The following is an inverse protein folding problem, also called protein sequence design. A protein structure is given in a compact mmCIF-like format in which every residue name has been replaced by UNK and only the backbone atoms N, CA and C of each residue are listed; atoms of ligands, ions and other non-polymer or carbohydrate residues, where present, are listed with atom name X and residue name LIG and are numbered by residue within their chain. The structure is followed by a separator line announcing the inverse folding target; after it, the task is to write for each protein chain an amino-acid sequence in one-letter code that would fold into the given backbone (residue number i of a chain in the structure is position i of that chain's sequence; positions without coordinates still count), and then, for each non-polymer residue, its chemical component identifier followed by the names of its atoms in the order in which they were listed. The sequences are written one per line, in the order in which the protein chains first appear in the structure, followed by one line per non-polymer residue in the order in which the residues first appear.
data_IF_628078661689
#
_entry.id   IF_628078661689
#
_cell.length_a   1.000
_cell.length_b   1.000
_cell.length_c   1.000
_cell.angle_alpha   90.00
_cell.angle_beta   90.00
_cell.angle_gamma   90.00
#
_symmetry.space_group_name_H-M   'P 1'
#
loop_
_entity.id
_entity.type
_entity.pdbx_description
1 polymer ?
#
# COMPACT_ATOMS: atom_id res chain seq x y z
N UNK A 1 -10.24 33.20 -26.17
CA UNK A 1 -10.06 32.57 -27.35
C UNK A 1 -10.64 30.88 -27.54
N UNK A 2 -11.04 31.28 -28.70
CA UNK A 2 -11.73 29.30 -28.84
C UNK A 2 -10.31 27.82 -28.83
N UNK A 3 -9.68 28.71 -29.87
CA UNK A 3 -8.33 27.89 -30.00
C UNK A 3 -7.50 27.77 -28.62
N UNK A 4 -7.66 28.14 -27.41
CA UNK A 4 -7.34 28.22 -26.08
C UNK A 4 -7.92 26.91 -25.68
N UNK A 5 -9.03 27.15 -25.59
CA UNK A 5 -10.64 26.11 -24.83
C UNK A 5 -10.34 24.45 -25.58
N UNK A 6 -10.30 24.64 -27.51
CA UNK A 6 -10.09 23.62 -27.89
C UNK A 6 -8.62 22.85 -27.76
N UNK A 7 -7.49 23.23 -27.16
CA UNK A 7 -5.26 23.21 -27.18
C UNK A 7 -6.28 22.40 -25.99
N UNK A 8 -6.95 22.90 -25.13
CA UNK A 8 -6.60 22.17 -23.45
C UNK A 8 -7.34 21.16 -23.86
N UNK A 9 -8.76 21.00 -23.98
CA UNK A 9 -9.54 19.94 -24.58
C UNK A 9 -8.95 18.49 -24.83
N UNK A 10 -8.14 19.09 -25.99
CA UNK A 10 -7.54 17.72 -26.73
C UNK A 10 -5.90 17.39 -25.99
N UNK A 11 -5.16 18.65 -25.05
CA UNK A 11 -4.34 18.18 -24.57
C UNK A 11 -4.88 17.01 -23.15
N UNK A 12 -6.02 17.72 -22.64
CA UNK A 12 -6.60 16.80 -21.64
C UNK A 12 -6.95 15.38 -22.08
N UNK A 13 -7.83 15.12 -22.92
CA UNK A 13 -8.28 13.83 -23.39
C UNK A 13 -6.78 13.12 -23.88
N UNK A 14 -5.65 13.65 -24.55
CA UNK A 14 -4.00 12.91 -25.25
C UNK A 14 -3.84 12.15 -24.12
N UNK A 15 -4.01 12.95 -22.89
CA UNK A 15 -3.18 13.00 -21.05
C UNK A 15 -3.87 11.41 -20.94
N UNK A 16 -5.38 11.92 -20.85
CA UNK A 16 -5.89 10.60 -20.21
C UNK A 16 -6.27 9.39 -21.20
N UNK A 17 -5.67 9.29 -22.47
CA UNK A 17 -5.29 8.07 -23.26
C UNK A 17 -3.84 8.01 -22.98
N UNK A 18 -3.05 8.66 -22.80
CA UNK A 18 -1.31 8.28 -22.43
C UNK A 18 -1.75 7.94 -21.04
N UNK A 19 -2.08 7.92 -20.13
CA UNK A 19 -2.13 7.46 -18.66
C UNK A 19 -2.97 5.85 -19.05
N UNK A 20 -3.78 5.75 -19.73
CA UNK A 20 -4.37 4.64 -20.25
C UNK A 20 -3.83 3.71 -20.79
N UNK A 21 -2.83 3.94 -21.89
CA UNK A 21 -1.97 3.21 -22.58
C UNK A 21 -0.87 2.74 -21.86
N UNK A 22 -0.60 3.36 -20.45
CA UNK A 22 0.18 2.96 -19.54
C UNK A 22 -0.84 1.83 -18.65
N UNK A 23 -1.78 1.72 -18.97
CA UNK A 23 -2.74 0.61 -17.94
C UNK A 23 -2.99 1.42 -16.71
N UNK A 24 -3.11 2.77 -16.56
CA UNK A 24 -3.27 3.82 -15.55
C UNK A 24 -4.68 4.14 -16.18
N UNK A 25 -6.13 2.95 -15.27
CA UNK A 25 -7.38 3.61 -15.78
C UNK A 25 -7.96 4.40 -14.99
N UNK A 26 -9.11 5.34 -15.02
CA UNK A 26 -9.28 6.22 -13.88
C UNK A 26 -10.74 5.42 -13.42
N UNK A 27 -11.33 4.57 -12.13
CA UNK A 27 -12.62 4.24 -11.97
C UNK A 27 -13.79 5.62 -11.76
N UNK A 28 -12.86 7.32 -11.60
CA UNK A 28 -13.94 7.66 -11.14
C UNK A 28 -13.37 9.15 -12.22
N UNK A 29 -13.85 9.95 -13.05
CA UNK A 29 -13.90 11.43 -13.61
C UNK A 29 -14.72 12.41 -12.56
N UNK A 30 -13.45 13.94 -12.16
CA UNK A 30 -14.66 14.96 -12.42
C UNK A 30 -13.80 16.06 -13.07
N UNK A 31 -15.17 16.36 -13.94
CA UNK A 31 -13.90 18.05 -14.75
C UNK A 31 -14.10 19.05 -13.80
N UNK A 32 -14.07 20.05 -14.27
CA UNK A 32 -13.22 21.72 -13.67
C UNK A 32 -13.87 22.35 -14.69
N UNK A 33 -15.30 22.87 -15.24
CA UNK A 33 -15.59 23.76 -15.98
C UNK A 33 -15.03 23.46 -17.27
N UNK A 34 -14.03 23.55 -18.64
CA UNK A 34 -13.63 22.94 -19.39
C UNK A 34 -13.27 21.39 -18.84
N UNK A 35 -12.95 20.98 -18.29
CA UNK A 35 -12.76 19.87 -18.02
C UNK A 35 -13.43 18.99 -17.82
N UNK A 36 -14.74 19.09 -17.53
CA UNK A 36 -16.04 18.41 -17.79
C UNK A 36 -16.02 17.84 -19.36
N UNK A 37 -16.03 18.18 -21.08
CA UNK A 37 -15.69 17.90 -21.75
C UNK A 37 -14.55 17.06 -22.34
N UNK A 38 -13.85 17.14 -21.12
CA UNK A 38 -12.49 15.82 -21.53
C UNK A 38 -13.04 14.51 -20.42
N UNK A 39 -13.38 15.04 -19.18
CA UNK A 39 -14.26 13.58 -17.87
C UNK A 39 -15.15 13.29 -18.85
N UNK A 40 -16.13 13.72 -19.82
CA UNK A 40 -17.02 13.36 -20.54
C UNK A 40 -16.43 12.37 -22.04
N UNK A 41 -15.84 12.77 -22.87
CA UNK A 41 -14.82 11.76 -23.54
C UNK A 41 -13.77 10.84 -22.60
N UNK A 42 -13.80 11.04 -21.63
CA UNK A 42 -13.26 10.02 -20.85
C UNK A 42 -14.22 8.80 -20.75
N UNK A 43 -14.95 9.08 -20.05
CA UNK A 43 -16.05 8.53 -19.47
C UNK A 43 -16.79 7.82 -21.21
N UNK A 44 -16.47 8.32 -22.29
CA UNK A 44 -17.33 8.01 -23.62
C UNK A 44 -18.62 8.35 -23.49
N UNK A 45 -18.74 9.27 -23.21
CA UNK A 45 -20.43 9.91 -23.74
C UNK A 45 -20.20 10.87 -24.77
N UNK A 46 -18.67 11.17 -25.44
CA UNK A 46 -18.42 12.26 -26.39
C UNK A 46 -17.18 11.37 -27.22
N UNK A 47 -17.28 11.75 -28.17
CA UNK A 47 -16.09 11.33 -29.51
C UNK A 47 -15.05 12.71 -29.38
N UNK A 48 -13.93 12.07 -29.53
CA UNK A 48 -12.87 13.06 -29.72
C UNK A 48 -13.47 14.51 -30.40
N UNK A 49 -13.52 14.18 -31.93
CA UNK A 49 -14.06 14.63 -32.44
C UNK A 49 -15.29 15.76 -32.57
N UNK A 50 -16.50 14.78 -31.87
CA UNK A 50 -17.58 15.84 -31.48
C UNK A 50 -17.24 17.16 -30.25
N UNK A 51 -16.36 16.01 -29.10
CA UNK A 51 -15.65 17.31 -28.30
C UNK A 51 -15.18 18.58 -28.98
N UNK A 52 -14.13 18.46 -30.17
CA UNK A 52 -13.41 19.17 -30.32
C UNK A 52 -14.24 20.84 -30.96
N UNK A 53 -15.03 19.79 -31.88
CA UNK A 53 -16.59 20.66 -32.23
C UNK A 53 -17.60 21.32 -31.16
N UNK A 54 -17.92 20.96 -30.19
CA UNK A 54 -18.43 21.28 -29.14
C UNK A 54 -17.37 22.81 -28.24
N UNK A 55 -16.69 22.40 -28.28
CA UNK A 55 -15.72 23.29 -27.48
C UNK A 55 -15.38 24.23 -27.99
N UNK A 56 -15.00 24.03 -29.57
CA UNK A 56 -14.58 25.07 -30.14
C UNK A 56 -16.09 26.14 -30.30
N UNK A 57 -17.14 25.28 -30.40
CA UNK A 57 -18.46 26.59 -30.30
C UNK A 57 -18.57 27.32 -28.59
N UNK A 58 -18.50 26.16 -27.72
CA UNK A 58 -18.51 26.82 -26.34
C UNK A 58 -17.34 28.02 -26.25
N UNK A 59 -16.47 28.20 -26.72
CA UNK A 59 -15.04 28.85 -26.75
C UNK A 59 -15.48 30.02 -27.42
N UNK A 60 -16.25 30.21 -28.62
CA UNK A 60 -17.04 31.14 -29.31
C UNK A 60 -18.08 31.68 -28.93
N UNK A 61 -19.13 30.87 -28.46
CA UNK A 61 -20.42 31.86 -27.40
C UNK A 61 -19.38 32.44 -26.70
N UNK A 62 -18.62 32.30 -25.54
CA UNK A 62 -18.25 32.48 -23.81
C UNK A 62 -17.43 33.77 -24.41
N UNK A 63 -16.88 34.18 -25.46
CA UNK A 63 -16.80 35.36 -26.34
C UNK A 63 -17.39 36.32 -25.78
N UNK A 64 -18.29 36.70 -26.18
CA UNK A 64 -19.84 37.13 -25.93
C UNK A 64 -19.98 38.09 -24.72
N UNK A 65 -19.61 36.75 -23.77
CA UNK A 65 -20.08 37.10 -22.39
C UNK A 65 -18.92 38.43 -21.69
N UNK A 66 -18.76 39.30 -21.75
CA UNK A 66 -17.67 40.40 -22.04
C UNK A 66 -18.15 41.02 -20.72
N UNK A 67 -17.44 40.43 -19.54
CA UNK A 67 -17.31 40.58 -17.64
C UNK A 67 -15.87 40.38 -17.20
N UNK A 68 -16.26 40.06 -15.98
CA UNK A 68 -15.00 39.61 -15.36
C UNK A 68 -14.97 39.01 -14.30
N UNK A 69 -14.04 37.96 -13.91
CA UNK A 69 -13.82 37.19 -12.69
C UNK A 69 -13.01 37.49 -11.89
N UNK A 70 -13.22 37.32 -10.34
CA UNK A 70 -12.14 37.52 -9.28
C UNK A 70 -12.54 36.52 -8.56
N UNK A 71 -11.29 35.72 -7.87
CA UNK A 71 -11.08 34.94 -7.11
C UNK A 71 -11.15 35.50 -5.80
N UNK A 72 -11.63 35.29 -4.86
CA UNK A 72 -11.71 35.79 -3.18
C UNK A 72 -11.48 34.27 -2.25
N UNK A 73 -10.23 34.55 -1.46
CA UNK A 73 -10.01 33.59 -0.60
C UNK A 73 -11.35 34.17 1.14
N UNK A 74 -12.61 33.54 0.49
CA UNK A 74 -13.20 33.54 1.09
C UNK A 74 -14.36 32.43 1.37
N UNK A 75 -15.21 31.41 2.38
CA UNK A 75 -16.70 30.89 1.66
C UNK A 75 -17.64 31.61 0.95
N UNK A 76 -18.49 30.51 0.35
CA UNK A 76 -19.33 30.78 -0.53
C UNK A 76 -20.25 31.48 0.44
N UNK A 77 -20.57 31.11 1.66
CA UNK A 77 -21.58 31.90 2.96
C UNK A 77 -21.14 33.09 3.42
N UNK A 78 -19.96 33.57 3.05
CA UNK A 78 -19.71 34.61 3.38
C UNK A 78 -19.87 35.69 1.98
N UNK A 79 -19.88 35.31 0.80
CA UNK A 79 -19.88 35.92 -0.58
C UNK A 79 -21.24 36.14 -1.22
N UNK A 80 -21.82 35.14 -0.42
CA UNK A 80 -23.59 34.95 -1.73
C UNK A 80 -24.27 35.97 -1.06
N UNK A 81 -24.29 36.74 0.33
CA UNK A 81 -25.34 37.99 0.12
C UNK A 81 -24.60 39.46 -0.38
N UNK A 82 -23.35 39.57 -0.46
CA UNK A 82 -22.95 40.74 -1.69
C UNK A 82 -23.41 40.37 -2.96
N UNK A 83 -23.14 38.98 -3.53
CA UNK A 83 -23.57 38.51 -5.01
C UNK A 83 -24.76 38.74 -5.39
N UNK A 84 -25.58 38.39 -4.00
CA UNK A 84 -27.08 38.48 -4.48
C UNK A 84 -28.02 40.31 -4.24
N UNK A 85 -26.88 41.01 -4.04
CA UNK A 85 -27.42 42.48 -4.45
C UNK A 85 -27.12 42.98 -6.02
N UNK A 86 -26.89 41.91 -6.60
CA UNK A 86 -26.73 42.08 -8.02
C UNK A 86 -26.85 41.33 -9.38
N UNK A 87 -28.36 41.61 -10.08
CA UNK A 87 -28.88 40.18 -11.03
C UNK A 87 -27.39 40.22 -12.14
N UNK A 88 -26.80 40.61 -12.47
CA UNK A 88 -25.25 40.21 -13.05
C UNK A 88 -24.32 39.93 -12.78
N UNK A 89 -24.17 39.35 -11.47
CA UNK A 89 -23.13 38.54 -11.37
C UNK A 89 -23.93 37.32 -9.98
N UNK A 90 -22.69 36.64 -10.21
CA UNK A 90 -22.92 34.76 -9.50
C UNK A 90 -21.70 34.33 -8.95
N UNK A 91 -22.24 33.60 -7.85
CA UNK A 91 -20.75 32.56 -7.34
C UNK A 91 -20.20 31.99 -8.60
N UNK A 92 -19.21 32.13 -9.86
CA UNK A 92 -19.19 31.29 -10.92
C UNK A 92 -18.26 30.01 -10.93
N UNK A 93 -17.61 30.26 -9.54
CA UNK A 93 -16.80 28.76 -8.65
C UNK A 93 -16.69 28.75 -7.48
N UNK A 94 -17.01 27.44 -7.26
CA UNK A 94 -16.60 26.94 -5.13
C UNK A 94 -15.60 25.97 -5.84
N UNK A 95 -13.88 26.67 -5.53
CA UNK A 95 -12.90 25.36 -5.67
C UNK A 95 -12.55 24.93 -4.51
N UNK A 96 -12.85 25.67 -3.27
CA UNK A 96 -12.47 24.69 -1.82
C UNK A 96 -13.65 25.57 -1.18
N UNK A 97 -13.76 25.46 0.16
CA UNK A 97 -14.10 25.81 2.01
C UNK A 97 -13.95 27.18 1.81
N UNK A 98 -12.72 27.83 1.54
CA UNK A 98 -12.31 29.54 1.37
C UNK A 98 -11.97 29.43 -0.31
N UNK A 99 -12.11 29.37 -1.04
CA UNK A 99 -11.46 29.64 -2.26
C UNK A 99 -12.87 29.40 -3.34
N UNK A 100 -13.71 30.79 -3.43
CA UNK A 100 -14.67 30.92 -4.62
C UNK A 100 -14.45 31.79 -5.82
N UNK A 101 -14.74 31.87 -6.26
CA UNK A 101 -14.99 33.01 -8.09
C UNK A 101 -16.15 33.83 -7.98
N UNK A 102 -16.05 34.57 -8.41
CA UNK A 102 -17.19 35.97 -8.55
C UNK A 102 -17.06 36.45 -10.05
N UNK A 103 -18.31 36.10 -10.95
CA UNK A 103 -18.29 36.41 -12.37
C UNK A 103 -19.75 36.74 -12.74
N UNK A 104 -19.20 37.73 -13.67
CA UNK A 104 -20.47 38.82 -14.21
C UNK A 104 -20.00 39.88 -14.61
N UNK A 105 -21.15 41.13 -14.44
CA UNK A 105 -20.87 42.47 -14.65
C UNK A 105 -19.64 42.87 -14.00
N UNK A 106 -18.56 43.69 -14.86
CA UNK A 106 -17.21 44.63 -14.78
C UNK A 106 -17.44 45.22 -13.20
N UNK A 107 -18.59 46.07 -13.61
CA UNK A 107 -18.71 46.91 -12.64
C UNK A 107 -18.88 46.75 -11.26
N UNK A 108 -19.89 45.68 -11.12
CA UNK A 108 -20.36 44.73 -10.25
C UNK A 108 -19.73 43.59 -9.25
N UNK A 109 -18.85 43.49 -10.31
CA UNK A 109 -18.24 42.27 -10.11
C UNK A 109 -16.81 43.24 -8.91
N UNK A 110 -16.00 44.35 -9.83
CA UNK A 110 -15.37 45.13 -9.17
C UNK A 110 -15.87 45.53 -7.89
N UNK A 111 -17.28 46.23 -7.36
CA UNK A 111 -17.63 46.27 -6.49
C UNK A 111 -17.41 45.55 -5.24
N UNK A 112 -18.04 44.71 -5.84
CA UNK A 112 -17.98 43.50 -4.60
C UNK A 112 -16.42 43.20 -4.18
N UNK A 113 -15.66 43.18 -5.14
CA UNK A 113 -14.27 43.04 -5.12
C UNK A 113 -13.63 43.64 -4.26
N UNK A 114 -13.96 45.26 -4.17
CA UNK A 114 -12.92 46.36 -3.69
C UNK A 114 -14.00 46.38 -2.29
N UNK A 115 -15.05 45.69 -1.66
CA UNK A 115 -15.79 45.39 -0.68
C UNK A 115 -15.40 44.66 0.31
N UNK A 116 -15.37 43.33 -0.53
CA UNK A 116 -14.33 42.23 -0.17
C UNK A 116 -13.35 42.38 0.84
N UNK A 117 -12.29 43.49 -0.13
CA UNK A 117 -11.03 43.97 0.17
C UNK A 117 -11.22 45.08 1.42
N UNK A 118 -11.81 45.67 1.48
CA UNK A 118 -11.96 46.80 2.30
C UNK A 118 -12.53 45.54 3.59
N UNK A 119 -13.37 44.45 3.65
CA UNK A 119 -14.05 43.51 5.03
C UNK A 119 -12.61 42.46 5.19
N UNK A 120 -11.46 42.73 4.40
CA UNK A 120 -10.09 42.54 5.25
C UNK A 120 -9.67 40.44 3.99
N UNK A 121 -10.23 40.33 2.79
CA UNK A 121 -10.14 39.17 2.25
C UNK A 121 -9.20 39.51 1.29
N UNK A 122 -8.28 38.87 0.78
CA UNK A 122 -7.96 38.62 -0.60
C UNK A 122 -8.78 38.22 -1.88
N UNK A 123 -8.62 38.92 -2.89
CA UNK A 123 -8.83 38.88 -3.88
C UNK A 123 -7.71 39.01 -4.91
N UNK A 124 -8.24 38.31 -6.01
CA UNK A 124 -7.34 38.43 -7.86
C UNK A 124 -8.44 38.69 -8.77
N UNK A 125 -7.82 39.56 -9.56
CA UNK A 125 -8.91 39.26 -10.91
C UNK A 125 -7.78 37.63 -11.51
N UNK A 126 -8.76 37.38 -12.32
CA UNK A 126 -8.39 36.21 -13.25
C UNK A 126 -8.34 36.71 -14.58
N UNK A 127 -7.08 36.61 -15.33
CA UNK A 127 -6.83 36.68 -16.82
C UNK A 127 -7.51 35.68 -17.58
N UNK A 128 -9.05 36.50 -17.69
CA UNK A 128 -9.74 35.64 -18.12
C UNK A 128 -10.52 36.77 -19.08
N UNK A 129 -10.81 37.47 -20.12
CA UNK A 129 -11.45 38.44 -20.78
C UNK A 129 -12.66 37.86 -20.81
N UNK A 130 -13.53 36.98 -19.75
CA UNK A 130 -14.97 36.68 -20.38
C UNK A 130 -15.24 36.53 -18.81
N UNK A 131 -16.63 36.65 -18.50
CA UNK A 131 -17.52 35.88 -17.49
C UNK A 131 -18.17 34.95 -17.24
N UNK A 132 -17.26 33.87 -17.21
CA UNK A 132 -17.93 32.41 -17.25
C UNK A 132 -18.84 32.14 -16.21
N UNK A 133 -19.62 31.07 -16.25
CA UNK A 133 -20.72 30.81 -15.40
C UNK A 133 -21.48 31.59 -14.70
N UNK A 134 -21.63 32.77 -15.46
CA UNK A 134 -22.37 33.73 -15.08
C UNK A 134 -23.84 34.37 -15.63
N UNK A 135 -24.98 35.08 -15.24
CA UNK A 135 -26.27 35.46 -16.11
C UNK A 135 -25.80 35.97 -17.49
N UNK A 136 -24.43 36.53 -17.74
CA UNK A 136 -24.18 37.41 -19.01
C UNK A 136 -23.79 35.89 -19.56
N UNK A 137 -23.99 34.73 -19.82
CA UNK A 137 -24.08 33.49 -20.77
C UNK A 137 -25.40 33.55 -21.33
N UNK A 138 -27.03 34.07 -20.54
CA UNK A 138 -28.09 33.76 -20.99
C UNK A 138 -28.14 34.18 -22.46
N UNK A 139 -27.76 34.86 -22.95
CA UNK A 139 -28.13 34.91 -24.79
C UNK A 139 -27.55 33.65 -25.41
N UNK A 140 -26.68 32.98 -24.39
CA UNK A 140 -26.01 32.12 -25.92
C UNK A 140 -26.48 30.47 -25.43
N UNK A 141 -27.16 30.43 -24.19
CA UNK A 141 -27.30 29.13 -23.19
C UNK A 141 -28.45 28.13 -25.35
N UNK A 142 -29.08 29.16 -25.08
CA UNK A 142 -29.61 28.59 -26.36
C UNK A 142 -29.57 27.90 -28.22
N UNK A 143 -28.20 29.00 -28.56
CA UNK A 143 -27.21 28.56 -29.24
C UNK A 143 -26.40 27.55 -28.84
N UNK A 144 -26.07 27.55 -28.03
CA UNK A 144 -24.64 26.03 -26.98
C UNK A 144 -25.81 24.66 -27.10
N UNK A 145 -26.96 25.07 -26.59
CA UNK A 145 -27.93 23.79 -26.52
C UNK A 145 -28.12 23.09 -28.15
N UNK A 146 -28.30 23.93 -28.71
CA UNK A 146 -28.44 24.20 -30.27
C UNK A 146 -27.45 23.13 -31.09
N UNK A 147 -26.23 23.42 -29.98
CA UNK A 147 -24.75 23.13 -31.00
C UNK A 147 -24.59 21.50 -30.26
N UNK A 148 -25.30 21.31 -29.13
CA UNK A 148 -25.06 19.97 -28.61
C UNK A 148 -26.12 18.87 -28.77
N UNK A 149 -27.23 19.38 -29.42
CA UNK A 149 -28.28 18.22 -30.16
C UNK A 149 -27.54 18.12 -31.61
N UNK A 150 -26.27 18.35 -31.78
CA UNK A 150 -26.05 17.85 -33.30
C UNK A 150 -24.79 16.94 -33.03
N UNK A 151 -24.33 16.69 -31.84
CA UNK A 151 -23.63 16.09 -31.52
C UNK A 151 -23.96 14.76 -30.85
N UNK A 152 -23.64 13.06 -31.28
CA UNK A 152 -23.80 12.13 -30.48
C UNK A 152 -23.43 11.86 -29.03
N UNK A 153 -24.38 11.54 -28.05
CA UNK A 153 -24.42 11.53 -26.32
C UNK A 153 -24.52 10.36 -26.42
N UNK A 154 -23.55 9.33 -25.68
CA UNK A 154 -24.02 8.54 -25.27
C UNK A 154 -24.11 8.02 -23.88
N UNK A 155 -24.59 6.98 -22.80
CA UNK A 155 -24.27 6.94 -21.34
C UNK A 155 -23.02 6.92 -21.21
N UNK A 156 -22.64 7.43 -19.72
CA UNK A 156 -20.99 7.31 -19.16
C UNK A 156 -20.95 5.66 -19.14
N UNK A 157 -19.88 5.32 -19.16
CA UNK A 157 -19.15 3.80 -19.36
C UNK A 157 -18.68 3.95 -17.76
N UNK A 158 -17.30 5.03 -17.12
CA UNK A 158 -16.94 5.43 -15.97
C UNK A 158 -18.02 5.85 -15.29
N UNK A 159 -17.21 6.33 -14.25
CA UNK A 159 -18.64 6.68 -13.23
C UNK A 159 -18.28 8.68 -12.96
N UNK A 160 -19.33 9.05 -13.61
CA UNK A 160 -18.48 10.76 -13.95
C UNK A 160 -19.24 11.52 -12.46
N UNK A 161 -18.34 12.40 -11.56
CA UNK A 161 -18.77 13.61 -10.59
C UNK A 161 -19.25 14.39 -11.23
N UNK A 162 -20.52 15.49 -11.30
CA UNK A 162 -21.08 16.16 -12.21
C UNK A 162 -20.08 17.43 -11.18
N UNK A 163 -19.35 18.75 -12.24
CA UNK A 163 -19.19 19.97 -11.60
C UNK A 163 -20.32 20.66 -11.09
N UNK A 164 -21.39 20.64 -11.42
CA UNK A 164 -22.44 21.22 -11.13
C UNK A 164 -23.17 20.99 -9.90
N UNK A 165 -23.44 19.84 -9.36
CA UNK A 165 -23.94 19.57 -8.30
C UNK A 165 -23.05 18.93 -7.27
N UNK A 166 -21.38 18.64 -7.77
CA UNK A 166 -20.56 17.65 -6.79
C UNK A 166 -21.18 16.49 -6.55
N UNK A 167 -22.28 15.61 -7.19
CA UNK A 167 -22.84 14.26 -7.17
C UNK A 167 -22.22 13.37 -8.08
N UNK A 168 -22.68 12.06 -8.19
CA UNK A 168 -22.75 11.40 -9.28
C UNK A 168 -23.91 11.29 -10.33
N UNK A 169 -23.47 11.67 -12.00
CA UNK A 169 -24.17 11.71 -13.02
C UNK A 169 -24.71 10.34 -13.32
N UNK A 170 -25.65 10.47 -14.30
CA UNK A 170 -25.82 8.50 -14.61
C UNK A 170 -26.17 9.51 -16.35
N UNK A 171 -27.49 8.85 -16.44
CA UNK A 171 -27.64 9.47 -18.25
C UNK A 171 -27.71 11.14 -18.33
N UNK A 172 -28.07 11.82 -17.28
CA UNK A 172 -28.32 13.20 -16.76
C UNK A 172 -27.04 13.80 -18.62
N UNK A 173 -25.81 13.30 -18.53
CA UNK A 173 -25.13 13.52 -19.64
C UNK A 173 -25.35 13.74 -21.05
N UNK A 174 -26.55 12.82 -21.22
CA UNK A 174 -27.26 12.38 -22.90
C UNK A 174 -28.19 13.70 -23.22
N UNK A 175 -28.34 14.08 -22.13
CA UNK A 175 -29.70 15.22 -22.50
C UNK A 175 -28.63 16.68 -22.18
N UNK A 176 -28.83 17.54 -23.95
CA UNK A 176 -28.22 18.72 -23.94
C UNK A 176 -28.95 19.72 -23.00
N UNK A 177 -29.69 19.85 -22.56
CA UNK A 177 -30.20 20.47 -21.61
C UNK A 177 -28.73 20.97 -20.43
N UNK A 178 -28.51 19.98 -19.76
CA UNK A 178 -27.60 19.49 -18.71
C UNK A 178 -26.30 20.40 -18.98
N UNK A 179 -25.78 20.48 -20.17
CA UNK A 179 -24.91 20.87 -21.07
C UNK A 179 -25.16 22.54 -21.10
N UNK A 180 -26.85 22.74 -21.34
CA UNK A 180 -26.85 24.11 -21.52
C UNK A 180 -26.79 24.99 -20.39
N UNK A 181 -27.09 23.65 -18.88
CA UNK A 181 -27.04 24.31 -17.14
C UNK A 181 -25.61 24.22 -17.24
N UNK A 182 -25.01 23.29 -17.40
CA UNK A 182 -23.35 23.59 -17.36
C UNK A 182 -22.68 24.92 -17.95
N UNK A 183 -22.90 25.36 -18.94
CA UNK A 183 -21.97 26.89 -19.15
C UNK A 183 -22.67 27.74 -18.44
N UNK A 184 -23.62 27.57 -17.63
CA UNK A 184 -24.55 28.83 -16.73
C UNK A 184 -24.22 28.84 -15.43
N UNK A 185 -24.13 27.55 -14.49
CA UNK A 185 -24.80 27.16 -13.41
C UNK A 185 -23.15 27.21 -12.92
N UNK A 186 -23.25 27.73 -11.80
CA UNK A 186 -21.59 26.91 -10.67
C UNK A 186 -21.22 26.32 -11.12
N UNK A 187 -19.68 26.48 -10.80
CA UNK A 187 -18.42 25.18 -11.20
C UNK A 187 -18.80 24.26 -9.32
N UNK A 188 -19.34 23.85 -9.01
CA UNK A 188 -18.92 22.97 -7.30
C UNK A 188 -17.77 22.33 -7.07
N UNK A 189 -16.69 22.73 -7.60
CA UNK A 189 -15.38 21.81 -7.36
C UNK A 189 -15.10 21.12 -6.12
N UNK A 190 -15.69 22.38 -4.68
CA UNK A 190 -15.09 21.52 -3.38
C UNK A 190 -16.17 20.34 -3.37
N UNK A 191 -17.01 20.66 -3.38
CA UNK A 191 -18.33 19.12 -3.69
C UNK A 191 -18.11 18.15 -4.05
N UNK A 192 -17.48 18.58 -5.49
CA UNK A 192 -16.83 16.84 -6.47
C UNK A 192 -15.78 16.39 -5.84
N UNK A 193 -15.01 17.15 -4.61
CA UNK A 193 -13.74 16.89 -4.02
C UNK A 193 -14.20 15.59 -2.71
N UNK A 194 -15.06 16.34 -2.18
CA UNK A 194 -16.19 16.15 -1.24
C UNK A 194 -16.21 14.90 -1.45
N UNK A 195 -17.34 14.62 -2.30
CA UNK A 195 -17.33 12.91 -2.58
C UNK A 195 -16.77 12.31 -2.94
N UNK A 196 -15.89 12.58 -3.97
CA UNK A 196 -14.23 11.57 -4.00
C UNK A 196 -14.13 11.59 -3.22
N UNK A 197 -13.70 11.97 -1.76
CA UNK A 197 -13.22 11.81 -0.50
C UNK A 197 -14.21 10.31 -0.04
N UNK A 198 -15.50 10.82 -0.10
CA UNK A 198 -16.55 10.27 0.94
C UNK A 198 -16.83 8.65 0.05
N UNK A 199 -16.10 9.08 -1.39
CA UNK A 199 -16.14 7.38 -1.90
C UNK A 199 -14.52 6.86 -1.78
N UNK A 200 -13.98 7.47 -1.05
CA UNK A 200 -12.76 6.44 -0.22
C UNK A 200 -11.98 6.38 -1.77
N UNK A 201 -11.51 7.52 -2.54
CA UNK A 201 -10.38 7.94 -3.74
C UNK A 201 -9.01 7.72 -3.16
N UNK A 202 -8.20 6.93 -3.12
CA UNK A 202 -6.71 7.19 -3.07
C UNK A 202 -5.53 7.54 -3.97
N UNK A 203 -6.25 8.02 -5.41
CA UNK A 203 -5.67 8.47 -5.76
C UNK A 203 -5.82 9.84 -6.86
N UNK A 204 -5.67 10.93 -6.80
CA UNK A 204 -5.76 11.64 -8.13
C UNK A 204 -4.95 12.16 -8.63
N UNK A 205 -4.63 11.86 -10.84
CA UNK A 205 -4.11 12.39 -11.27
C UNK A 205 -4.88 14.14 -11.95
N UNK A 206 -4.01 15.08 -12.03
CA UNK A 206 -4.91 16.23 -13.09
C UNK A 206 -4.23 16.20 -14.06
N UNK A 207 -5.09 16.24 -14.92
CA UNK A 207 -5.04 15.97 -16.31
C UNK A 207 -5.17 17.48 -16.63
N UNK A 208 -4.20 18.12 -17.08
CA UNK A 208 -4.22 19.05 -17.86
C UNK A 208 -2.31 19.29 -18.33
N UNK A 209 -2.42 20.71 -18.55
CA UNK A 209 -0.90 21.51 -18.58
C UNK A 209 -0.28 21.99 -17.67
N UNK A 210 -0.87 21.81 -17.10
CA UNK A 210 -0.31 22.70 -15.59
C UNK A 210 -1.08 21.97 -14.22
N UNK A 211 -0.99 21.95 -13.24
CA UNK A 211 -1.67 21.82 -11.86
C UNK A 211 -1.78 22.43 -11.04
N UNK A 212 -3.30 22.64 -11.84
CA UNK A 212 -4.02 24.00 -11.23
C UNK A 212 -4.84 23.60 -9.88
N UNK A 213 -5.73 22.67 -10.30
CA UNK A 213 -6.41 22.02 -9.32
C UNK A 213 -5.86 21.57 -8.04
N UNK A 214 -4.89 20.83 -7.97
CA UNK A 214 -4.15 20.11 -6.81
C UNK A 214 -4.31 20.72 -5.72
N UNK A 215 -3.25 21.74 -5.76
CA UNK A 215 -3.73 22.85 -4.37
C UNK A 215 -5.22 22.79 -4.32
N UNK A 216 -6.33 22.92 -5.03
CA UNK A 216 -7.61 23.42 -4.51
C UNK A 216 -8.06 21.65 -3.98
N UNK A 217 -7.96 21.09 -4.66
CA UNK A 217 -8.48 19.23 -4.05
C UNK A 217 -7.49 19.05 -2.69
N UNK A 218 -6.38 19.31 -2.64
CA UNK A 218 -5.49 19.35 -1.37
C UNK A 218 -6.38 20.36 0.38
N UNK A 219 -6.60 21.87 0.10
CA UNK A 219 -7.29 22.24 0.43
C UNK A 219 -8.95 21.49 1.10
N UNK A 220 -9.34 21.12 -0.03
CA UNK A 220 -10.75 20.57 0.66
C UNK A 220 -10.35 19.50 1.10
N UNK A 221 -9.54 18.17 0.81
CA UNK A 221 -9.09 16.88 1.61
C UNK A 221 -9.14 17.58 3.17
N UNK A 222 -7.56 18.26 3.51
CA UNK A 222 -7.40 19.09 4.45
C UNK A 222 -8.52 19.34 5.79
N UNK A 223 -9.51 19.96 4.97
CA UNK A 223 -10.75 20.45 5.65
C UNK A 223 -11.56 19.26 6.51
N UNK A 224 -11.61 18.27 5.25
CA UNK A 224 -12.71 16.96 5.85
C UNK A 224 -11.66 16.37 6.74
N UNK A 225 -10.30 15.98 6.50
CA UNK A 225 -10.20 15.34 7.79
C UNK A 225 -9.86 15.41 9.25
N UNK A 226 -9.99 17.03 9.01
CA UNK A 226 -10.07 17.16 10.56
C UNK A 226 -8.16 17.80 11.23
N UNK A 227 -7.62 17.96 12.30
CA UNK A 227 -6.71 17.75 12.17
C UNK A 227 -6.29 16.21 13.44
N UNK A 228 -5.59 15.52 12.66
CA UNK A 228 -4.96 14.48 13.36
C UNK A 228 -5.37 14.00 14.53
N UNK A 229 -6.97 13.28 14.68
CA UNK A 229 -7.07 13.07 16.20
C UNK A 229 -6.12 11.14 16.52
N UNK A 230 -5.10 11.46 17.20
CA UNK A 230 -4.17 10.59 17.63
C UNK A 230 -5.20 9.80 18.94
N UNK A 231 -5.75 8.66 18.21
CA UNK A 231 -6.55 7.88 19.10
C UNK A 231 -5.20 7.07 20.45
N UNK A 232 -5.28 7.58 21.41
CA UNK A 232 -4.06 7.39 22.34
C UNK A 232 -4.52 5.42 22.58
N UNK A 233 -4.61 4.63 22.29
CA UNK A 233 -4.84 3.34 22.61
C UNK A 233 -3.22 2.99 22.99
N UNK A 234 -3.58 2.75 24.52
CA UNK A 234 -2.62 1.93 24.62
C UNK A 234 -2.45 0.69 24.15
N UNK A 235 -0.75 0.36 24.23
CA UNK A 235 -0.29 -0.95 23.63
C UNK A 235 0.09 -1.00 22.19
N UNK A 236 -0.44 -0.19 21.12
CA UNK A 236 0.01 -0.44 19.92
C UNK A 236 -0.68 1.06 19.09
N UNK A 237 -0.02 1.83 18.66
CA UNK A 237 -0.19 3.16 18.03
C UNK A 237 -0.91 2.60 16.50
N UNK A 238 -2.12 2.40 16.46
CA UNK A 238 -3.01 2.55 15.58
C UNK A 238 -3.19 3.81 14.87
N UNK A 239 -2.10 4.63 14.11
CA UNK A 239 -2.05 5.56 13.38
C UNK A 239 -3.09 5.56 12.83
N UNK A 240 -4.60 5.50 12.77
CA UNK A 240 -5.36 6.33 11.37
C UNK A 240 -5.17 7.39 10.71
N UNK A 241 -3.89 7.22 10.15
CA UNK A 241 -3.55 7.80 9.21
C UNK A 241 -4.70 8.89 8.15
N UNK A 242 -5.04 9.54 8.62
CA UNK A 242 -5.98 10.10 7.39
C UNK A 242 -5.28 10.23 6.27
N UNK A 243 -5.11 9.23 5.24
CA UNK A 243 -4.49 9.09 3.93
C UNK A 243 -4.86 9.94 3.37
N UNK A 244 -4.75 11.12 2.90
CA UNK A 244 -5.24 12.12 2.07
C UNK A 244 -4.67 11.14 0.80
N UNK A 245 -5.29 11.30 -0.48
CA UNK A 245 -5.09 10.43 -1.72
C UNK A 245 -3.62 11.22 -2.34
N UNK A 246 -2.96 10.32 -2.94
CA UNK A 246 -1.84 10.71 -3.99
C UNK A 246 -2.29 11.31 -4.83
N UNK A 247 -1.81 12.87 -4.53
CA UNK A 247 -2.11 13.76 -5.39
C UNK A 247 -0.99 13.80 -6.60
N UNK A 248 -1.37 13.78 -8.29
CA UNK A 248 -0.35 13.73 -8.79
C UNK A 248 -0.08 14.84 -10.43
N UNK A 249 0.41 15.42 -10.53
CA UNK A 249 0.02 16.26 -12.11
C UNK A 249 0.40 15.14 -13.26
N UNK A 250 -0.36 15.64 -14.07
CA UNK A 250 0.01 14.94 -15.58
C UNK A 250 1.59 15.77 -16.27
N UNK A 251 1.19 17.21 -16.20
CA UNK A 251 1.97 18.24 -16.30
C UNK A 251 2.41 18.99 -15.89
N UNK A 252 3.87 20.04 -15.83
CA UNK A 252 3.84 20.72 -15.59
C UNK A 252 4.77 22.11 -16.28
N UNK A 253 3.99 23.16 -16.18
CA UNK A 253 4.34 24.90 -16.79
C UNK A 253 6.43 24.68 -16.69
N UNK A 254 7.03 24.80 -17.37
CA UNK A 254 8.26 25.42 -17.51
C UNK A 254 9.02 23.62 -17.17
N UNK A 255 8.79 22.62 -17.10
CA UNK A 255 9.23 21.52 -16.80
C UNK A 255 9.50 20.12 -18.07
N UNK A 256 10.43 19.48 -17.94
CA UNK A 256 10.00 18.55 -19.38
C UNK A 256 9.01 17.63 -19.50
N UNK A 257 8.07 17.58 -20.32
CA UNK A 257 6.73 16.83 -20.30
C UNK A 257 6.60 15.58 -19.76
N UNK A 258 7.50 14.66 -20.49
CA UNK A 258 8.25 13.14 -20.22
C UNK A 258 8.64 12.93 -18.83
N UNK A 259 9.96 13.78 -18.18
CA UNK A 259 10.00 13.77 -17.21
C UNK A 259 9.02 13.76 -16.36
N UNK A 260 8.34 15.01 -16.38
CA UNK A 260 7.19 15.58 -15.15
C UNK A 260 6.16 13.86 -15.40
N UNK A 261 5.46 13.52 -16.58
CA UNK A 261 4.88 12.36 -16.60
C UNK A 261 5.23 10.73 -16.02
N UNK A 262 6.70 10.68 -15.83
CA UNK A 262 7.57 9.51 -15.55
C UNK A 262 7.84 9.25 -14.33
N UNK A 263 7.91 10.95 -13.55
CA UNK A 263 8.10 11.05 -11.98
C UNK A 263 7.08 10.98 -11.61
N UNK A 264 5.96 11.35 -12.49
CA UNK A 264 4.13 11.23 -11.78
C UNK A 264 3.93 9.42 -11.33
N UNK A 265 4.35 8.71 -12.72
CA UNK A 265 4.33 7.16 -12.81
C UNK A 265 5.31 6.71 -11.82
N UNK A 266 6.15 7.06 -11.82
CA UNK A 266 7.45 6.29 -10.58
C UNK A 266 6.65 6.22 -9.76
N UNK A 267 5.76 7.65 -8.79
CA UNK A 267 4.95 7.71 -7.77
C UNK A 267 3.96 6.78 -7.56
N UNK A 268 3.16 6.47 -8.71
CA UNK A 268 1.85 5.61 -9.15
C UNK A 268 2.77 4.46 -8.69
N UNK A 269 4.17 3.92 -9.37
CA UNK A 269 4.58 2.51 -9.21
C UNK A 269 5.04 2.04 -7.46
N UNK A 270 5.67 2.81 -6.97
CA UNK A 270 5.61 3.37 -5.28
C UNK A 270 4.36 2.76 -4.86
N UNK A 271 3.47 3.81 -4.98
CA UNK A 271 2.21 3.37 -4.39
C UNK A 271 1.12 1.91 -4.78
N UNK A 272 1.93 1.42 -5.54
CA UNK A 272 1.34 -0.05 -5.81
C UNK A 272 0.70 0.03 -7.06
N UNK A 273 0.65 0.93 -7.68
CA UNK A 273 -0.30 0.94 -9.11
C UNK A 273 0.15 0.10 -10.28
N UNK A 274 -0.82 -0.80 -10.73
CA UNK A 274 -0.40 -1.99 -12.31
C UNK A 274 0.11 -0.88 -13.06
N UNK A 275 1.28 -0.96 -13.68
CA UNK A 275 2.13 -0.59 -15.00
C UNK A 275 1.83 -1.60 -16.07
N UNK A 276 1.06 -1.41 -17.10
CA UNK A 276 1.30 -1.71 -18.38
C UNK A 276 3.00 -1.52 -18.63
N UNK A 277 4.09 -1.73 -18.43
CA UNK A 277 5.35 -1.76 -18.73
C UNK A 277 5.93 -1.91 -20.21
N UNK A 278 4.83 -3.12 -21.12
CA UNK A 278 4.78 -3.25 -22.21
C UNK A 278 4.42 -2.16 -23.07
N UNK A 279 3.16 -1.85 -23.09
CA UNK A 279 2.99 -0.57 -23.68
C UNK A 279 3.65 0.85 -23.59
N UNK A 280 4.25 1.00 -22.10
CA UNK A 280 5.00 2.37 -21.90
C UNK A 280 6.34 2.21 -23.05
N UNK A 281 7.16 1.03 -23.13
CA UNK A 281 8.11 0.84 -23.91
C UNK A 281 7.69 0.65 -24.91
N UNK A 282 6.83 0.74 -25.80
CA UNK A 282 6.09 0.01 -27.07
C UNK A 282 6.63 1.17 -28.26
N UNK A 283 6.69 2.23 -28.23
CA UNK A 283 7.05 4.03 -29.28
C UNK A 283 8.43 3.46 -29.30
N UNK A 284 8.93 3.22 -27.84
CA UNK A 284 10.43 3.54 -27.58
C UNK A 284 11.11 2.18 -28.41
N UNK A 285 10.75 1.13 -28.67
CA UNK A 285 11.19 -0.29 -29.58
C UNK A 285 10.47 -0.26 -30.55
N UNK A 286 10.10 0.61 -31.10
CA UNK A 286 9.34 0.73 -32.47
C UNK A 286 10.84 1.08 -33.66
N UNK A 287 10.95 0.46 -34.70
CA UNK A 287 11.71 0.84 -35.88
C UNK A 287 11.73 2.01 -36.75
N UNK A 288 13.18 2.57 -36.41
CA UNK A 288 13.64 3.42 -36.85
C UNK A 288 13.30 3.85 -38.00
N UNK A 289 13.57 4.72 -38.86
CA UNK A 289 13.31 5.43 -39.68
C UNK A 289 13.94 5.03 -40.83
N UNK A 290 14.80 4.21 -40.70
CA UNK A 290 16.37 3.63 -40.98
C UNK A 290 15.94 2.07 -40.92
N UNK A 291 15.20 1.71 -40.35
CA UNK A 291 14.93 0.30 -40.70
C UNK A 291 15.93 -0.11 -39.32
N UNK A 292 16.40 0.07 -38.87
CA UNK A 292 17.02 -0.29 -36.89
C UNK A 292 15.95 -0.61 -36.11
N UNK A 293 15.77 -1.45 -35.60
CA UNK A 293 15.04 -2.13 -34.84
C UNK A 293 16.02 -1.20 -33.29
N UNK A 294 15.33 -0.59 -32.40
CA UNK A 294 15.91 0.40 -31.33
C UNK A 294 15.60 -0.26 -29.83
N UNK A 295 15.79 -1.81 -30.07
CA UNK A 295 15.07 -2.67 -28.81
C UNK A 295 15.59 -1.78 -27.88
N UNK A 296 15.17 -1.52 -26.69
CA UNK A 296 15.99 -0.84 -24.92
C UNK A 296 16.10 -2.79 -24.63
N UNK A 297 17.78 -2.99 -24.73
CA UNK A 297 18.03 -3.84 -23.86
C UNK A 297 17.87 -4.05 -22.17
N UNK A 298 17.18 -4.91 -22.11
CA UNK A 298 17.22 -5.37 -20.35
C UNK A 298 18.64 -5.74 -19.95
N UNK A 299 18.96 -4.81 -19.02
CA UNK A 299 19.98 -4.97 -17.90
C UNK A 299 19.71 -5.93 -16.90
N UNK A 300 20.52 -6.64 -16.44
CA UNK A 300 20.81 -7.21 -14.86
C UNK A 300 21.27 -5.83 -13.93
N UNK A 301 20.46 -5.72 -13.22
CA UNK A 301 20.53 -4.89 -12.14
C UNK A 301 20.96 -5.86 -10.91
N UNK A 302 21.73 -5.46 -9.92
CA UNK A 302 22.14 -6.08 -8.60
C UNK A 302 21.01 -6.69 -7.78
N UNK A 303 21.33 -7.84 -7.54
CA UNK A 303 19.82 -8.69 -7.16
C UNK A 303 19.26 -8.00 -5.74
N UNK A 304 18.26 -8.45 -5.53
CA UNK A 304 17.47 -7.55 -4.10
C UNK A 304 18.41 -7.72 -2.70
N UNK A 305 19.24 -7.32 -2.34
CA UNK A 305 19.97 -6.86 -0.99
C UNK A 305 19.00 -7.85 0.38
N UNK A 306 18.89 -8.90 0.96
CA UNK A 306 17.83 -9.41 1.73
C UNK A 306 18.95 -9.07 2.59
N UNK A 307 17.92 -8.23 3.82
CA UNK A 307 18.57 -8.22 5.04
C UNK A 307 18.86 -9.21 5.72
N UNK A 308 19.81 -9.75 5.56
CA UNK A 308 20.50 -10.72 6.22
C UNK A 308 20.67 -10.96 7.20
N UNK A 309 20.12 -11.66 8.19
CA UNK A 309 19.23 -11.51 9.28
C UNK A 309 19.65 -13.74 9.94
N UNK A 310 20.28 -14.33 10.52
CA UNK A 310 20.53 -15.60 11.11
C UNK A 310 18.73 -16.27 11.36
N UNK A 311 18.34 -16.88 11.04
CA UNK A 311 17.09 -17.53 11.76
C UNK A 311 17.34 -19.16 11.44
N UNK A 312 18.32 -19.61 11.78
CA UNK A 312 19.40 -20.76 12.09
C UNK A 312 18.76 -21.88 13.53
N UNK A 313 17.62 -22.28 12.94
CA UNK A 313 17.22 -23.57 14.52
C UNK A 313 18.72 -24.01 15.14
N UNK A 314 19.50 -23.41 16.33
CA UNK A 314 20.56 -24.82 16.40
C UNK A 314 19.84 -25.98 16.98
N UNK A 315 20.03 -26.97 16.36
CA UNK A 315 19.79 -28.49 16.87
C UNK A 315 20.92 -28.50 16.97
N UNK A 316 20.78 -28.55 18.96
CA UNK A 316 21.88 -29.52 19.75
C UNK A 316 22.69 -30.36 19.39
N UNK A 317 24.04 -30.15 18.93
CA UNK A 317 25.18 -30.85 18.17
C UNK A 317 25.19 -32.07 18.73
N UNK A 318 24.02 -33.00 19.52
CA UNK A 318 24.28 -34.70 20.06
C UNK A 318 25.28 -34.68 18.67
N UNK A 319 26.77 -34.86 18.84
CA UNK A 319 27.52 -35.43 18.08
C UNK A 319 27.68 -37.23 18.11
N UNK A 320 26.99 -37.48 16.88
CA UNK A 320 26.80 -38.90 16.70
C UNK A 320 28.03 -39.45 16.63
N UNK A 321 28.63 -39.25 18.11
CA UNK A 321 29.59 -40.46 18.49
C UNK A 321 29.61 -41.55 17.97
N UNK A 322 29.78 -42.50 16.79
CA UNK A 322 30.01 -43.95 16.02
C UNK A 322 28.21 -44.75 16.73
N UNK A 323 28.01 -44.71 15.75
CA UNK A 323 27.00 -45.86 16.14
C UNK A 323 27.40 -46.91 16.11
N UNK A 324 27.40 -47.37 17.73
CA UNK A 324 27.61 -49.50 17.94
C UNK A 324 26.13 -49.70 17.18
N UNK A 325 26.92 -50.70 16.35
CA UNK A 325 25.86 -51.24 15.41
C UNK A 325 24.95 -52.32 16.46
N UNK A 326 23.99 -51.96 16.50
CA UNK A 326 22.81 -52.88 17.53
C UNK A 326 21.73 -52.18 18.10
N UNK A 327 20.41 -52.81 17.90
CA UNK A 327 19.72 -51.53 18.67
C UNK A 327 20.48 -51.10 20.17
N UNK A 328 21.16 -49.81 20.27
CA UNK A 328 21.50 -48.99 21.04
C UNK A 328 20.37 -48.18 21.97
N UNK A 329 20.16 -48.68 22.53
CA UNK A 329 19.25 -47.84 23.81
C UNK A 329 19.52 -46.27 23.79
N UNK A 330 18.41 -45.67 23.93
CA UNK A 330 18.67 -44.40 23.46
C UNK A 330 19.76 -43.49 24.61
N UNK A 331 20.13 -44.31 25.64
CA UNK A 331 21.03 -43.55 26.74
C UNK A 331 22.55 -44.86 26.80
N UNK A 332 23.13 -45.16 25.39
CA UNK A 332 24.06 -45.33 25.48
C UNK A 332 25.68 -44.61 24.07
N UNK A 333 26.34 -43.76 24.87
CA UNK A 333 26.97 -43.81 23.73
C UNK A 333 28.39 -44.70 23.05
N UNK A 334 28.88 -45.63 24.08
CA UNK A 334 30.07 -46.06 23.86
C UNK A 334 30.02 -47.61 24.51
N UNK A 335 30.62 -48.45 24.35
CA UNK A 335 30.41 -49.67 24.76
C UNK A 335 31.80 -50.42 24.57
N UNK A 336 32.50 -51.19 26.46
CA UNK A 336 33.75 -51.28 25.88
C UNK A 336 33.55 -52.52 26.96
N UNK A 337 34.25 -54.11 26.10
CA UNK A 337 34.67 -55.04 26.90
C UNK A 337 35.74 -55.06 27.47
N UNK A 338 35.84 -55.25 28.56
CA UNK A 338 37.45 -54.76 29.67
C UNK A 338 38.25 -56.40 29.86
N UNK A 339 38.85 -56.75 29.30
CA UNK A 339 39.39 -58.60 29.37
C UNK A 339 39.72 -58.75 30.76
N UNK A 340 40.05 -57.29 31.54
CA UNK A 340 40.96 -57.89 32.46
C UNK A 340 39.88 -58.15 33.67
N UNK A 341 38.85 -57.50 33.59
CA UNK A 341 37.75 -57.45 34.48
C UNK A 341 36.60 -58.43 34.37
N UNK A 342 36.67 -59.34 33.44
CA UNK A 342 35.59 -59.72 32.85
C UNK A 342 34.19 -58.86 33.18
N UNK A 343 34.38 -57.62 32.67
CA UNK A 343 33.26 -56.78 32.75
C UNK A 343 33.10 -56.09 31.26
N UNK A 344 31.40 -55.54 31.02
CA UNK A 344 31.18 -54.55 29.79
C UNK A 344 30.92 -53.46 30.78
N UNK A 345 31.51 -52.01 29.84
CA UNK A 345 31.64 -50.84 30.28
C UNK A 345 30.72 -49.87 29.20
N UNK A 346 29.97 -49.38 29.62
CA UNK A 346 28.82 -48.73 29.02
C UNK A 346 29.01 -47.14 29.30
N UNK A 347 29.69 -46.03 28.72
CA UNK A 347 29.48 -44.74 28.51
C UNK A 347 28.51 -44.02 27.80
N UNK A 348 27.88 -42.93 28.04
CA UNK A 348 27.00 -41.97 27.99
C UNK A 348 27.41 -40.42 29.17
N UNK A 349 27.58 -39.81 28.14
CA UNK A 349 27.56 -38.31 28.71
C UNK A 349 26.13 -37.59 28.83
N UNK A 350 26.26 -37.18 30.02
CA UNK A 350 25.01 -36.51 30.45
C UNK A 350 24.75 -35.32 30.88
N UNK A 351 23.54 -34.29 29.97
CA UNK A 351 24.13 -33.05 30.18
C UNK A 351 22.53 -32.53 29.53
N UNK A 352 21.96 -31.14 30.17
CA UNK A 352 20.98 -30.64 29.73
C UNK A 352 20.40 -30.27 28.05
N UNK A 353 21.91 -30.31 27.47
CA UNK A 353 21.77 -30.04 26.01
C UNK A 353 21.45 -31.34 25.46
N UNK A 354 21.90 -32.49 25.46
CA UNK A 354 22.38 -34.12 25.46
C UNK A 354 20.65 -34.36 25.79
N UNK A 355 19.94 -34.02 26.88
CA UNK A 355 18.88 -34.78 27.54
C UNK A 355 18.07 -33.75 28.33
N UNK A 356 17.78 -33.04 27.77
CA UNK A 356 16.80 -31.48 27.74
C UNK A 356 15.54 -31.74 28.99
N UNK A 357 15.30 -32.96 28.79
CA UNK A 357 13.66 -33.82 29.40
C UNK A 357 14.61 -33.43 31.43
N UNK A 358 15.94 -34.18 31.14
CA UNK A 358 16.48 -34.10 32.51
C UNK A 358 16.28 -32.78 33.54
N UNK A 359 16.02 -31.54 33.24
CA UNK A 359 15.63 -30.35 33.85
C UNK A 359 14.20 -30.01 34.57
N UNK A 360 13.70 -31.38 34.24
CA UNK A 360 12.35 -31.86 35.02
C UNK A 360 11.75 -32.02 36.11
N UNK A 361 13.01 -32.74 36.48
CA UNK A 361 13.51 -33.66 37.63
C UNK A 361 14.33 -32.68 38.23
N UNK A 362 13.83 -31.86 39.15
CA UNK A 362 14.63 -31.07 40.07
C UNK A 362 13.81 -31.31 41.64
N UNK A 363 15.11 -31.65 42.34
CA UNK A 363 14.68 -31.66 43.61
C UNK A 363 15.91 -31.13 44.59
N UNK A 364 14.91 -29.90 45.39
CA UNK A 364 15.30 -28.54 45.99
C UNK A 364 16.45 -27.94 44.79
N UNK A 365 15.68 -27.66 43.96
CA UNK A 365 15.95 -26.95 43.08
C UNK A 365 17.73 -26.89 42.80
N UNK A 366 18.21 -28.50 42.29
CA UNK A 366 19.25 -28.79 41.74
C UNK A 366 18.54 -29.76 40.81
N UNK A 367 18.92 -30.18 39.43
CA UNK A 367 18.49 -30.92 38.70
C UNK A 367 19.57 -31.97 39.23
N UNK A 368 18.67 -33.20 39.11
CA UNK A 368 18.77 -34.45 39.91
C UNK A 368 18.48 -35.65 38.67
N UNK A 369 19.82 -36.47 38.63
CA UNK A 369 19.04 -37.78 37.59
C UNK A 369 18.14 -38.48 38.18
N UNK A 370 16.96 -38.63 37.90
CA UNK A 370 15.82 -39.76 38.12
C UNK A 370 16.45 -41.20 38.34
N UNK A 371 16.36 -41.76 39.62
CA UNK A 371 16.45 -43.17 39.80
C UNK A 371 16.31 -43.95 38.62
N UNK A 372 14.90 -43.77 37.86
CA UNK A 372 14.23 -44.92 36.21
C UNK A 372 15.42 -44.29 35.14
N UNK A 373 16.03 -43.17 35.20
CA UNK A 373 17.12 -42.92 33.99
C UNK A 373 18.09 -44.48 34.70
N UNK A 374 18.91 -44.66 35.70
CA UNK A 374 19.68 -45.45 35.50
C UNK A 374 19.03 -46.80 35.48
N UNK A 375 18.13 -46.85 35.83
CA UNK A 375 17.41 -48.23 35.26
C UNK A 375 17.33 -48.35 33.90
N UNK A 376 16.62 -47.43 33.25
CA UNK A 376 17.05 -47.50 31.37
C UNK A 376 18.21 -47.83 31.45
N UNK A 377 19.12 -46.99 31.72
CA UNK A 377 20.23 -47.46 31.07
C UNK A 377 21.38 -49.03 31.56
N UNK A 378 20.98 -49.30 32.28
CA UNK A 378 21.01 -50.53 32.90
C UNK A 378 20.19 -51.78 32.27
N UNK A 379 18.74 -51.61 31.82
CA UNK A 379 18.17 -52.28 31.01
C UNK A 379 18.80 -52.60 29.94
N UNK A 380 19.00 -51.06 29.02
CA UNK A 380 19.07 -50.65 27.77
C UNK A 380 20.87 -51.57 27.32
N UNK A 381 22.25 -51.46 28.78
CA UNK A 381 22.98 -52.36 28.88
C UNK A 381 22.65 -53.75 28.73
N UNK A 382 21.89 -54.01 29.44
CA UNK A 382 21.37 -55.79 29.43
C UNK A 382 21.28 -56.00 28.30
N UNK A 383 20.20 -55.34 27.57
CA UNK A 383 19.93 -55.47 25.75
C UNK A 383 20.71 -55.73 25.03
N UNK A 384 21.41 -54.69 24.63
CA UNK A 384 22.94 -54.57 24.40
C UNK A 384 23.76 -55.38 24.57
N UNK A 385 24.18 -55.89 26.09
CA UNK A 385 24.85 -57.27 25.99
C UNK A 385 24.75 -58.64 25.54
N UNK A 386 22.78 -58.87 26.08
CA UNK A 386 21.93 -59.50 25.81
C UNK A 386 21.71 -60.09 24.30
N UNK A 387 20.75 -59.24 23.67
CA UNK A 387 19.94 -59.24 22.99
C UNK A 387 18.75 -59.48 23.22
N UNK A 388 17.82 -59.10 24.56
CA UNK A 388 16.79 -58.85 24.95
C UNK A 388 16.60 -57.66 25.69
N UNK A 389 15.08 -57.45 25.59
CA UNK A 389 14.82 -56.14 26.17
C UNK A 389 13.99 -56.05 27.95
N UNK A 390 13.42 -57.79 27.73
CA UNK A 390 13.33 -57.97 28.85
C UNK A 390 13.91 -58.48 29.95
N UNK A 391 13.86 -58.09 30.89
CA UNK A 391 14.95 -58.03 32.07
C UNK A 391 14.48 -58.08 33.58
N UNK A 392 14.76 -58.74 34.84
CA UNK A 392 14.08 -58.63 35.94
C UNK A 392 15.50 -57.81 36.41
N UNK A 393 14.91 -56.37 37.24
CA UNK A 393 15.71 -56.02 38.54
C UNK A 393 15.81 -55.88 39.03
N UNK A 394 16.79 -56.31 40.16
CA UNK A 394 16.04 -56.56 41.83
C UNK A 394 17.33 -55.87 42.43
N UNK A 395 17.28 -55.75 43.80
CA UNK A 395 18.19 -55.03 44.75
C UNK A 395 19.05 -53.80 44.50
N UNK A 396 18.19 -53.30 43.88
CA UNK A 396 18.63 -51.68 43.85
C UNK A 396 19.06 -51.21 44.90
N UNK A 397 20.07 -50.07 44.71
CA UNK A 397 20.59 -49.33 45.87
C UNK A 397 21.06 -48.24 45.22
N UNK A 398 20.34 -46.91 45.82
CA UNK A 398 21.19 -45.56 44.97
C UNK A 398 21.85 -44.68 46.10
N UNK A 399 23.00 -44.64 46.85
CA UNK A 399 23.74 -44.58 47.37
C UNK A 399 23.81 -43.64 47.46
N UNK A 400 23.67 -42.33 46.43
CA UNK A 400 23.93 -40.89 46.63
C UNK A 400 23.04 -40.39 45.63
N UNK A 401 22.21 -39.11 45.26
CA UNK A 401 22.13 -38.34 44.03
C UNK A 401 23.07 -37.99 42.78
N UNK A 402 23.05 -38.15 41.70
CA UNK A 402 23.50 -37.88 40.42
C UNK A 402 23.25 -36.53 40.18
N UNK A 403 23.86 -35.82 40.55
CA UNK A 403 23.34 -34.18 40.58
C UNK A 403 24.29 -34.08 38.77
N UNK A 404 23.48 -33.09 37.56
CA UNK A 404 24.05 -32.56 36.98
C UNK A 404 23.61 -31.22 36.19
N UNK A 405 25.16 -30.53 36.39
CA UNK A 405 24.97 -29.14 36.55
C UNK A 405 24.34 -28.32 35.14
N UNK A 406 23.56 -27.03 35.83
CA UNK A 406 23.27 -26.72 34.53
C UNK A 406 23.90 -25.95 33.44
N UNK A 407 25.16 -25.59 34.31
CA UNK A 407 26.28 -24.87 33.49
C UNK A 407 27.66 -26.01 33.52
N UNK A 408 28.19 -26.63 32.49
CA UNK A 408 28.91 -27.38 32.36
C UNK A 408 30.11 -26.83 32.20
N UNK A 409 31.49 -26.70 33.24
CA UNK A 409 32.27 -26.77 32.52
C UNK A 409 33.29 -27.28 31.59
N UNK A 410 32.60 -28.33 31.42
CA UNK A 410 33.49 -29.40 30.72
C UNK A 410 32.39 -29.38 29.39
N UNK A 411 32.81 -29.42 27.77
CA UNK A 411 32.34 -29.64 26.89
C UNK A 411 31.55 -30.61 26.73
N UNK A 412 31.21 -32.17 26.95
CA UNK A 412 30.54 -32.71 27.05
C UNK A 412 29.70 -33.28 27.97
N UNK A 413 29.52 -32.33 29.66
CA UNK A 413 28.53 -33.17 30.68
C UNK A 413 29.14 -33.64 31.23
N UNK A 414 28.76 -34.06 32.21
CA UNK A 414 29.08 -35.30 33.08
C UNK A 414 29.16 -36.54 32.93
N UNK A 415 29.76 -37.54 33.09
CA UNK A 415 30.23 -38.68 32.36
C UNK A 415 29.24 -39.98 33.41
N UNK A 416 28.78 -40.82 32.77
CA UNK A 416 28.07 -41.82 33.60
C UNK A 416 28.43 -42.84 32.88
N UNK A 417 29.23 -44.08 33.42
CA UNK A 417 29.74 -45.16 33.13
C UNK A 417 28.70 -46.24 34.15
N UNK A 418 28.45 -47.24 33.14
CA UNK A 418 27.43 -48.56 33.61
C UNK A 418 28.38 -49.48 33.65
N UNK A 419 28.95 -50.43 34.52
CA UNK A 419 29.66 -51.66 34.26
C UNK A 419 28.85 -52.99 35.02
N UNK A 420 28.36 -53.42 34.10
CA UNK A 420 28.04 -54.70 34.00
C UNK A 420 28.91 -56.22 33.72
N UNK A 421 29.12 -56.80 34.89
CA UNK A 421 29.95 -57.79 35.47
C UNK A 421 28.90 -59.59 35.24
N UNK A 422 29.34 -60.13 34.46
CA UNK A 422 28.45 -61.51 34.49
C UNK A 422 28.44 -62.39 35.92
N UNK A 423 27.51 -63.01 36.14
CA UNK A 423 27.34 -63.55 37.35
C UNK A 423 27.21 -65.27 37.02
N UNK A 424 28.14 -66.37 37.66
CA UNK A 424 27.90 -67.60 37.24
C UNK A 424 26.37 -68.03 37.02
N UNK A 425 26.57 -69.12 35.97
CA UNK A 425 24.81 -69.61 35.37
C UNK A 425 24.32 -69.89 36.47
N UNK A 426 23.13 -69.46 36.59
CA UNK A 426 22.27 -70.25 37.73
C UNK A 426 21.06 -70.76 37.56
N UNK A 427 20.84 -71.26 36.15
CA UNK A 427 20.18 -72.46 35.76
C UNK A 427 18.59 -71.13 34.96
N UNK A 428 18.97 -69.57 35.41
CA UNK A 428 17.50 -68.88 35.05
C UNK A 428 17.36 -68.03 33.92
N UNK A 429 18.67 -67.96 33.36
CA UNK A 429 19.64 -67.02 32.17
C UNK A 429 20.75 -66.41 32.34
N UNK A 430 20.87 -66.15 31.44
CA UNK A 430 22.62 -64.96 31.98
C UNK A 430 21.90 -63.61 32.65
N UNK A 431 23.15 -63.83 33.91
CA UNK A 431 22.76 -62.84 34.55
C UNK A 431 24.26 -61.94 35.05
N UNK A 432 24.19 -60.70 35.57
CA UNK A 432 25.35 -59.85 35.80
C UNK A 432 24.76 -58.88 36.80
N UNK A 433 25.88 -58.91 37.61
CA UNK A 433 25.69 -57.17 38.40
C UNK A 433 25.82 -55.92 37.80
N UNK A 434 25.22 -54.90 38.36
CA UNK A 434 25.35 -53.60 37.86
C UNK A 434 25.93 -52.57 38.17
N UNK A 435 27.00 -51.60 37.99
CA UNK A 435 27.36 -50.57 38.91
C UNK A 435 27.10 -49.53 38.13
N UNK A 436 26.79 -48.61 38.49
CA UNK A 436 26.72 -47.01 38.04
C UNK A 436 27.75 -46.03 38.49
N UNK A 437 28.85 -46.00 38.04
CA UNK A 437 29.91 -44.35 38.37
C UNK A 437 29.59 -43.20 37.44
N UNK A 438 29.97 -42.10 37.85
CA UNK A 438 30.29 -40.64 37.43
C UNK A 438 31.12 -40.02 37.81
N UNK A 439 31.78 -39.28 36.92
CA UNK A 439 32.75 -38.75 36.69
C UNK A 439 32.91 -37.73 35.96
#
# INVERSE_FOLDING_TARGET
HPCGQVANFVIECALADLWRSWGIKPDVVLGHSLGDFAAAYTAGVLTLEDGVRLVAERGRLMETADGEMVSVLASEAEVAPLVAAYEDVTIGVINGPQSVVISGGRTHVLAIAEQLQADGYKTRKLAIPMAAHSPLLDPVLDDFERAVRKITLAPPKLRVISSMTGQPVTNELTDPTYWRNHLRQTVRFADGIATLQAQGVDICIEIGPKPTLLGMAKDSFDKMTGPHQVIESSSHPVILSSCHPLLLPSLRKGRNSLQQMVESLGKLYVHGAAIEWRSFHRERNERSSDGTERRQRKVVLPTYPFQQQRYWATTPKRQARASLNGPAGALIDKQIRSPLHNATLFETAWSLEAFPYLRDHQVYGAVVSPGAAHLALAVSAAASTWGQLSCTVADVIFPAPLVIPEESTAPDGRTVQLVLTPLAANGHGPAAEFKLLSF
#
